data_IF_687215796563
#
_entry.id   IF_687215796563
#
_cell.length_a   1.000
_cell.length_b   1.000
_cell.length_c   1.000
_cell.angle_alpha   90.00
_cell.angle_beta   90.00
_cell.angle_gamma   90.00
#
_symmetry.space_group_name_H-M   'P 1'
#
loop_
_entity.id
_entity.type
_entity.pdbx_description
1 polymer ?
#
# COMPACT_ATOMS: atom_id res chain seq x y z
N UNK A 1 58.33 3.87 15.86
CA UNK A 1 57.45 3.21 15.40
C UNK A 1 56.35 2.57 16.52
N UNK A 2 55.03 2.47 15.52
CA UNK A 2 53.83 2.58 15.86
C UNK A 2 52.81 3.49 16.42
N UNK A 3 51.98 4.24 15.50
CA UNK A 3 51.23 3.22 14.35
C UNK A 3 49.93 2.70 15.59
N UNK A 4 48.97 3.51 15.37
CA UNK A 4 47.85 2.91 15.44
C UNK A 4 46.93 2.46 16.80
N UNK A 5 46.19 2.89 17.39
CA UNK A 5 44.71 2.48 17.43
C UNK A 5 43.63 3.62 18.02
N UNK A 6 43.72 4.49 18.53
CA UNK A 6 42.25 5.15 19.13
C UNK A 6 41.01 4.91 18.20
N UNK A 7 40.75 3.33 18.62
CA UNK A 7 39.02 3.12 19.00
C UNK A 7 38.31 4.05 18.67
N UNK A 8 38.00 3.88 17.20
CA UNK A 8 36.94 4.48 16.43
C UNK A 8 35.74 3.82 17.24
N UNK A 9 35.32 4.27 18.00
CA UNK A 9 33.88 4.32 18.28
C UNK A 9 32.76 3.55 17.16
N UNK A 10 32.70 2.23 17.52
CA UNK A 10 31.93 1.78 16.35
C UNK A 10 30.83 1.84 17.13
N UNK A 11 29.52 2.52 16.34
CA UNK A 11 28.34 2.97 16.18
C UNK A 11 28.38 1.44 15.70
N UNK A 12 27.53 0.56 16.67
CA UNK A 12 27.19 -0.48 15.90
C UNK A 12 25.61 -0.04 15.94
N UNK A 13 25.22 0.51 15.04
CA UNK A 13 23.99 0.17 14.68
C UNK A 13 23.40 -0.68 14.02
N UNK A 14 22.51 -1.42 15.86
CA UNK A 14 21.52 -2.37 15.56
C UNK A 14 20.73 -2.52 14.10
N UNK A 15 21.25 -2.76 12.95
CA UNK A 15 20.56 -2.65 11.95
C UNK A 15 19.11 -3.43 12.25
N UNK A 16 18.15 -2.78 11.95
CA UNK A 16 16.60 -3.56 12.41
C UNK A 16 16.56 -3.90 10.28
N UNK A 17 15.47 -5.10 11.17
CA UNK A 17 15.08 -6.17 10.09
C UNK A 17 14.42 -5.21 8.68
N UNK A 18 14.01 -3.73 8.93
CA UNK A 18 13.69 -3.24 7.87
C UNK A 18 14.59 -2.22 7.26
N UNK A 19 15.74 -2.23 7.60
CA UNK A 19 16.71 -1.61 6.76
C UNK A 19 17.68 -2.45 6.06
N UNK A 20 16.91 -3.38 5.57
CA UNK A 20 17.59 -4.14 4.27
C UNK A 20 17.42 -3.25 3.15
N UNK A 21 17.63 -2.95 1.92
CA UNK A 21 17.52 -2.43 0.77
C UNK A 21 16.26 -2.86 -0.35
N UNK A 22 16.11 -4.33 0.40
CA UNK A 22 14.52 -5.26 0.07
C UNK A 22 13.50 -4.48 0.99
N UNK A 23 13.89 -4.43 1.98
CA UNK A 23 12.47 -3.71 2.62
C UNK A 23 12.37 -2.55 2.19
N UNK A 24 13.68 -1.94 2.11
CA UNK A 24 13.25 -0.60 1.19
C UNK A 24 12.63 -0.59 0.05
N UNK A 25 12.91 -1.05 -0.80
CA UNK A 25 12.41 -1.33 -1.89
C UNK A 25 10.51 -1.52 -2.13
N UNK A 26 10.70 -2.55 -1.42
CA UNK A 26 9.20 -3.22 -0.77
C UNK A 26 8.51 -2.03 -0.18
N UNK A 27 8.64 -1.16 0.71
CA UNK A 27 8.33 -0.28 1.38
C UNK A 27 7.87 0.88 0.48
N UNK A 28 8.86 1.55 -0.29
CA UNK A 28 8.58 1.77 -1.53
C UNK A 28 7.61 1.93 -2.68
N UNK A 29 7.75 0.66 -3.22
CA UNK A 29 7.06 -0.27 -4.10
C UNK A 29 5.26 0.07 -3.45
N UNK A 30 5.07 -0.43 -2.37
CA UNK A 30 3.95 -0.47 -1.94
C UNK A 30 3.12 0.89 -1.39
N UNK A 31 3.89 1.98 -1.02
CA UNK A 31 3.53 3.39 -1.34
C UNK A 31 3.37 4.07 -2.34
N UNK A 32 3.88 3.88 -3.35
CA UNK A 32 3.77 4.03 -4.73
C UNK A 32 2.55 3.34 -5.59
N UNK A 33 2.40 2.03 -5.48
CA UNK A 33 0.88 1.66 -5.63
C UNK A 33 -0.37 2.14 -4.47
N UNK A 34 -0.03 2.23 -3.37
CA UNK A 34 -1.22 2.82 -2.60
C UNK A 34 -1.40 4.35 -3.33
N UNK A 35 -0.21 5.10 -3.48
CA UNK A 35 -0.69 6.47 -3.63
C UNK A 35 -1.32 6.38 -5.19
N UNK A 36 -1.11 5.74 -6.49
CA UNK A 36 -1.86 5.50 -7.71
C UNK A 36 -3.06 5.07 -7.49
N UNK A 37 -3.72 3.92 -6.51
CA UNK A 37 -5.10 4.16 -6.30
C UNK A 37 -5.70 5.37 -5.39
N UNK A 38 -5.02 5.78 -4.73
CA UNK A 38 -5.41 7.34 -4.11
C UNK A 38 -5.75 8.30 -4.72
N UNK A 39 -4.95 8.54 -5.94
CA UNK A 39 -5.50 10.03 -6.85
C UNK A 39 -5.82 9.38 -8.01
N UNK A 40 -6.03 8.01 -8.04
CA UNK A 40 -6.89 7.56 -9.48
C UNK A 40 -8.22 7.86 -9.67
N UNK A 41 -8.94 7.32 -7.66
CA UNK A 41 -10.37 7.24 -7.88
C UNK A 41 -10.94 8.60 -8.00
N UNK A 42 -10.05 10.18 -7.22
CA UNK A 42 -11.08 11.06 -7.66
C UNK A 42 -10.67 11.56 -9.41
N UNK A 43 -9.82 11.31 -9.94
CA UNK A 43 -9.79 11.68 -11.16
C UNK A 43 -10.37 10.94 -12.73
N UNK A 44 -10.84 9.58 -12.02
CA UNK A 44 -12.04 9.29 -12.89
C UNK A 44 -13.07 9.35 -12.45
N UNK A 45 -13.46 9.96 -11.48
CA UNK A 45 -14.51 10.33 -11.13
C UNK A 45 -15.10 11.49 -11.59
N UNK A 46 -14.26 12.32 -11.65
CA UNK A 46 -14.04 13.59 -11.94
C UNK A 46 -14.36 13.86 -13.48
N UNK A 47 -14.01 13.01 -14.28
CA UNK A 47 -13.66 12.73 -16.08
C UNK A 47 -14.94 12.29 -15.86
N UNK A 48 -15.67 11.45 -15.40
CA UNK A 48 -17.16 11.04 -15.56
C UNK A 48 -18.59 12.15 -15.32
N UNK A 49 -17.87 13.11 -14.68
CA UNK A 49 -18.49 14.68 -14.54
C UNK A 49 -18.66 15.46 -15.95
N UNK A 50 -17.46 15.19 -16.08
CA UNK A 50 -16.94 16.58 -16.96
C UNK A 50 -17.04 16.78 -18.66
N UNK A 51 -16.93 14.74 -19.04
CA UNK A 51 -17.04 14.26 -20.40
C UNK A 51 -17.97 13.69 -20.02
N UNK A 52 -18.65 12.98 -19.66
CA UNK A 52 -19.71 12.13 -19.30
C UNK A 52 -20.95 12.70 -19.29
N UNK A 53 -21.20 14.25 -18.42
CA UNK A 53 -22.34 14.66 -18.27
C UNK A 53 -23.55 14.21 -17.22
N UNK A 54 -22.24 13.04 -16.53
CA UNK A 54 -22.91 12.66 -15.27
C UNK A 54 -23.04 13.53 -13.96
N UNK A 55 -24.22 13.98 -13.49
CA UNK A 55 -24.46 14.69 -12.51
C UNK A 55 -23.36 14.13 -11.35
N UNK A 56 -22.90 15.11 -10.23
CA UNK A 56 -22.22 15.35 -9.39
C UNK A 56 -22.54 14.65 -7.87
N UNK A 57 -23.97 14.17 -8.28
CA UNK A 57 -24.49 13.75 -6.82
C UNK A 57 -24.40 11.83 -7.30
N UNK A 58 -24.17 11.28 -8.43
CA UNK A 58 -24.19 10.35 -9.12
C UNK A 58 -22.78 9.84 -9.10
N UNK A 59 -21.92 10.82 -9.57
CA UNK A 59 -20.48 10.40 -9.36
C UNK A 59 -20.09 10.12 -7.87
N UNK A 60 -20.53 10.86 -6.63
CA UNK A 60 -20.27 10.97 -5.44
C UNK A 60 -21.28 9.54 -5.13
N UNK A 61 -22.25 8.87 -5.31
CA UNK A 61 -22.55 8.08 -4.73
C UNK A 61 -22.31 6.55 -5.35
N UNK A 62 -21.16 6.86 -6.72
CA UNK A 62 -20.56 5.95 -7.11
C UNK A 62 -19.47 5.62 -6.38
N UNK A 63 -18.48 6.80 -6.22
CA UNK A 63 -17.18 6.72 -5.68
C UNK A 63 -17.43 6.12 -4.22
N UNK A 64 -18.11 7.16 -3.43
CA UNK A 64 -18.87 6.43 -2.11
C UNK A 64 -18.99 4.55 -2.03
N UNK A 65 -19.62 4.27 -2.94
CA UNK A 65 -19.70 2.91 -3.13
C UNK A 65 -18.39 1.94 -3.15
N UNK A 66 -17.77 2.73 -3.97
CA UNK A 66 -16.27 2.27 -4.42
C UNK A 66 -15.08 2.03 -3.05
N UNK A 67 -15.43 3.48 -2.31
CA UNK A 67 -14.53 3.54 -1.06
C UNK A 67 -15.25 2.74 -0.25
N UNK A 68 -16.47 2.38 -0.08
CA UNK A 68 -17.54 1.18 1.05
C UNK A 68 -16.93 -0.02 0.76
N UNK A 69 -16.97 0.03 0.08
CA UNK A 69 -17.22 -1.48 -0.65
C UNK A 69 -15.26 -1.74 -0.26
N UNK A 70 -14.43 -1.03 -0.46
CA UNK A 70 -12.84 -1.29 -0.35
C UNK A 70 -12.73 -1.53 1.08
N UNK A 71 -13.45 -0.47 1.72
CA UNK A 71 -13.46 -0.75 3.55
C UNK A 71 -14.10 -2.20 3.61
N UNK A 72 -15.37 -2.02 3.42
CA UNK A 72 -16.02 -3.30 4.15
C UNK A 72 -14.88 -4.39 3.66
N UNK A 73 -14.42 -4.66 2.56
CA UNK A 73 -13.56 -5.52 1.70
C UNK A 73 -12.49 -6.06 2.61
N UNK A 74 -11.94 -4.67 2.94
CA UNK A 74 -10.71 -4.75 3.96
C UNK A 74 -11.12 -5.65 4.96
N UNK A 75 -12.11 -5.57 5.98
CA UNK A 75 -12.51 -6.09 6.89
C UNK A 75 -12.64 -7.14 7.11
N UNK A 76 -13.69 -7.77 6.10
CA UNK A 76 -14.00 -8.92 5.91
C UNK A 76 -12.78 -9.50 4.71
N UNK A 77 -11.84 -9.18 4.59
CA UNK A 77 -10.60 -10.17 4.45
C UNK A 77 -9.42 -10.26 5.27
N UNK A 78 -9.24 -9.43 6.19
CA UNK A 78 -8.81 -9.45 7.67
C UNK A 78 -9.03 -10.70 8.53
N UNK A 79 -10.89 -10.83 8.43
CA UNK A 79 -11.23 -11.95 9.28
C UNK A 79 -10.72 -12.74 8.93
N UNK A 80 -11.18 -13.41 7.06
CA UNK A 80 -10.95 -14.56 6.33
C UNK A 80 -8.61 -14.77 6.75
N UNK A 81 -8.32 -13.75 6.98
CA UNK A 81 -6.39 -13.95 6.84
C UNK A 81 -6.64 -13.86 8.06
N UNK A 82 -6.69 -14.10 9.09
CA UNK A 82 -6.88 -14.37 10.51
C UNK A 82 -7.33 -15.82 10.66
N UNK A 83 -8.14 -16.61 9.78
CA UNK A 83 -8.00 -18.19 9.66
C UNK A 83 -7.87 -18.80 8.44
N UNK A 84 -7.45 -18.26 7.89
CA UNK A 84 -6.74 -19.09 6.63
C UNK A 84 -5.38 -18.81 6.23
N UNK A 85 -4.15 -20.24 5.66
CA UNK A 85 -3.22 -19.59 5.05
C UNK A 85 -2.97 -18.44 4.11
N UNK A 86 -2.03 -17.18 4.79
CA UNK A 86 -1.82 -16.32 4.27
C UNK A 86 -1.32 -16.72 2.39
N UNK A 87 -0.50 -17.64 2.65
CA UNK A 87 0.03 -17.67 1.14
C UNK A 87 -1.08 -18.25 -0.06
N UNK A 88 -2.38 -18.97 0.54
CA UNK A 88 -3.41 -19.66 -0.59
C UNK A 88 -3.91 -18.03 -1.01
N UNK A 89 -4.44 -17.58 0.04
CA UNK A 89 -4.87 -15.87 -0.20
C UNK A 89 -4.18 -15.27 -1.21
N UNK A 90 -3.15 -15.37 -1.23
CA UNK A 90 -2.36 -14.03 -1.93
C UNK A 90 -2.36 -14.93 -3.53
N UNK A 91 -1.69 -16.10 -3.55
CA UNK A 91 -2.10 -17.02 -4.84
C UNK A 91 -3.65 -16.97 -5.46
N UNK A 92 -4.98 -16.97 -4.93
CA UNK A 92 -6.48 -16.89 -5.18
C UNK A 92 -6.68 -15.10 -5.64
N UNK A 93 -5.72 -14.06 -4.93
CA UNK A 93 -5.91 -13.05 -5.33
C UNK A 93 -4.94 -12.17 -6.49
N UNK A 94 -3.91 -12.98 -6.86
CA UNK A 94 -3.16 -12.74 -8.49
C UNK A 94 -4.59 -13.17 -9.27
N UNK A 95 -4.84 -14.34 -8.85
CA UNK A 95 -5.74 -15.43 -10.05
C UNK A 95 -6.53 -15.11 -10.85
N UNK A 96 -7.46 -14.14 -10.03
CA UNK A 96 -9.00 -13.14 -9.94
C UNK A 96 -8.28 -11.87 -10.59
#
# INVERSE_FOLDING_TARGET
VKAETQSSLSISSELTPFDSWRSLIISLYMTLVGYGVLVGIPVISTAWVTLLGFTEVEVGRVAGADLGGLSAGAIFTAFIIAKTNRRLLVLAGIAI
#
